data_IF_788783514022
#
_entry.id   IF_788783514022
#
_cell.length_a   1.000
_cell.length_b   1.000
_cell.length_c   1.000
_cell.angle_alpha   90.00
_cell.angle_beta   90.00
_cell.angle_gamma   90.00
#
_symmetry.space_group_name_H-M   'P 1'
#
loop_
_entity.id
_entity.type
_entity.pdbx_description
1 polymer ?
#
# COMPACT_ATOMS: atom_id res chain seq x y z
N UNK A 1 40.07 32.67 -0.56
CA UNK A 1 40.14 31.06 -0.64
C UNK A 1 38.83 30.62 -0.38
N UNK A 2 38.22 29.69 -1.61
CA UNK A 2 36.61 29.32 -1.34
C UNK A 2 36.88 28.01 -0.88
N UNK A 3 36.14 28.18 0.40
CA UNK A 3 36.16 26.45 0.83
C UNK A 3 35.13 25.89 0.35
N UNK A 4 35.56 24.80 -0.50
CA UNK A 4 34.26 24.27 -1.24
C UNK A 4 33.68 22.94 -0.54
N UNK A 5 32.77 23.19 0.74
CA UNK A 5 32.26 22.79 1.76
C UNK A 5 31.54 21.53 0.98
N UNK A 6 32.49 20.11 0.89
CA UNK A 6 31.36 19.37 -0.14
C UNK A 6 30.60 18.64 0.57
N UNK A 7 29.65 18.30 1.13
CA UNK A 7 28.74 17.78 2.27
C UNK A 7 29.29 15.93 2.56
N UNK A 8 30.14 16.37 3.25
CA UNK A 8 30.02 14.88 3.50
C UNK A 8 29.27 13.74 4.55
N UNK A 9 29.03 12.51 4.33
CA UNK A 9 28.24 11.26 4.21
C UNK A 9 27.90 11.25 5.73
N UNK A 10 29.71 11.33 6.64
CA UNK A 10 30.26 10.93 7.84
C UNK A 10 29.34 12.02 8.83
N UNK A 11 29.38 13.25 7.99
CA UNK A 11 28.76 14.23 9.08
C UNK A 11 27.07 14.67 8.99
N UNK A 12 26.35 13.53 8.43
CA UNK A 12 25.23 14.10 8.16
C UNK A 12 24.34 13.86 9.46
N UNK A 13 25.01 13.59 10.73
CA UNK A 13 24.03 12.94 12.33
C UNK A 13 23.99 14.94 12.67
N UNK A 14 25.35 15.66 12.05
CA UNK A 14 25.29 17.29 12.41
C UNK A 14 24.09 18.09 11.71
N UNK A 15 23.83 17.60 10.86
CA UNK A 15 23.02 18.33 9.65
C UNK A 15 21.37 18.11 10.31
N UNK A 16 20.92 16.79 10.74
CA UNK A 16 19.62 16.50 11.08
C UNK A 16 19.87 15.16 12.74
N UNK A 17 19.37 15.71 13.64
CA UNK A 17 20.08 15.32 14.91
C UNK A 17 19.08 13.49 14.94
N UNK A 18 20.05 12.74 15.47
CA UNK A 18 19.56 11.21 16.03
C UNK A 18 18.64 11.26 16.45
N UNK A 19 17.79 11.77 17.43
CA UNK A 19 16.32 11.79 17.99
C UNK A 19 15.24 12.02 16.82
N UNK A 20 15.59 12.82 16.05
CA UNK A 20 14.80 13.50 14.91
C UNK A 20 14.79 11.94 13.55
N UNK A 21 16.15 11.77 13.17
CA UNK A 21 15.89 10.83 12.27
C UNK A 21 15.36 9.67 12.81
N UNK A 22 15.85 8.84 14.03
CA UNK A 22 14.28 8.10 14.65
C UNK A 22 13.05 8.30 14.56
N UNK A 23 12.67 9.15 14.44
CA UNK A 23 11.14 9.78 14.51
C UNK A 23 10.67 9.36 12.92
N UNK A 24 11.48 9.88 11.82
CA UNK A 24 10.71 9.48 11.02
C UNK A 24 11.42 7.76 10.28
N UNK A 25 12.56 7.18 10.79
CA UNK A 25 12.68 5.90 11.20
C UNK A 25 11.36 4.96 11.68
N UNK A 26 10.79 5.47 12.55
CA UNK A 26 9.53 5.08 13.15
C UNK A 26 8.33 5.50 12.54
N UNK A 27 8.22 6.07 11.70
CA UNK A 27 6.99 5.95 10.80
C UNK A 27 6.97 5.26 9.87
N UNK A 28 8.63 5.43 8.77
CA UNK A 28 8.98 4.41 8.04
C UNK A 28 8.51 2.92 7.78
N UNK A 29 8.69 2.45 9.77
CA UNK A 29 8.90 1.26 10.09
C UNK A 29 7.37 0.92 9.99
N UNK A 30 6.20 1.73 9.65
CA UNK A 30 4.78 1.38 9.77
C UNK A 30 4.66 1.23 8.24
N UNK A 31 5.56 1.35 7.15
CA UNK A 31 5.37 0.86 5.72
C UNK A 31 5.59 -0.38 5.49
N UNK A 32 5.12 -1.49 4.89
CA UNK A 32 5.11 -2.87 4.54
C UNK A 32 6.79 -2.75 3.66
N UNK A 33 7.37 -4.26 4.41
CA UNK A 33 8.36 -4.55 3.68
C UNK A 33 9.82 -3.45 4.07
N UNK A 34 9.33 -2.48 4.84
CA UNK A 34 10.46 -1.67 5.58
C UNK A 34 11.06 -2.36 7.01
N UNK A 35 12.46 -2.64 6.55
CA UNK A 35 13.45 -2.91 8.03
C UNK A 35 13.81 -1.65 8.52
N UNK A 36 14.03 -1.66 9.86
CA UNK A 36 15.02 -0.65 10.22
C UNK A 36 15.97 0.12 9.39
N UNK A 37 16.60 -1.27 8.85
CA UNK A 37 18.34 -0.89 8.23
C UNK A 37 17.59 -0.55 6.33
N UNK A 38 16.49 -0.68 6.34
CA UNK A 38 15.95 0.16 4.98
C UNK A 38 15.50 1.58 5.36
N UNK A 39 14.71 1.73 6.51
CA UNK A 39 14.14 2.66 6.62
C UNK A 39 15.55 4.29 7.21
N UNK A 40 16.41 3.40 7.91
CA UNK A 40 17.64 4.26 8.18
C UNK A 40 18.62 4.58 6.51
N UNK A 41 18.91 3.68 6.00
CA UNK A 41 19.16 4.01 4.79
C UNK A 41 18.61 4.93 3.88
N UNK A 42 17.45 5.04 3.56
CA UNK A 42 16.25 6.01 3.16
C UNK A 42 16.62 7.73 3.68
N UNK A 43 16.38 7.82 4.78
CA UNK A 43 16.49 9.14 5.97
C UNK A 43 17.72 9.73 5.49
N UNK A 44 18.96 8.71 5.42
CA UNK A 44 20.37 9.45 5.39
C UNK A 44 20.21 9.79 3.80
N UNK A 45 19.73 9.03 2.86
CA UNK A 45 19.40 8.95 1.52
C UNK A 45 18.66 10.68 1.16
N UNK A 46 17.77 10.55 1.42
CA UNK A 46 16.96 12.00 1.49
C UNK A 46 17.75 13.29 1.99
N UNK A 47 18.26 13.02 2.96
CA UNK A 47 18.91 14.15 3.72
C UNK A 47 20.15 14.63 2.94
N UNK A 48 20.91 13.46 2.46
CA UNK A 48 22.12 13.86 2.00
C UNK A 48 21.17 14.18 0.61
N UNK A 49 20.81 14.00 -0.46
CA UNK A 49 20.38 14.55 -1.29
C UNK A 49 19.83 15.63 -1.63
N UNK A 50 19.08 15.97 -0.01
CA UNK A 50 18.19 17.38 -0.08
C UNK A 50 19.39 18.39 -0.18
N UNK A 51 20.29 18.15 0.77
CA UNK A 51 21.59 19.04 1.01
C UNK A 51 21.84 19.08 -0.33
N UNK A 52 22.73 17.98 -0.93
CA UNK A 52 23.26 18.16 -2.28
C UNK A 52 22.76 18.81 -3.27
N UNK A 53 20.94 19.15 -3.39
CA UNK A 53 19.99 20.02 -4.01
C UNK A 53 20.75 21.62 -3.71
N UNK A 54 20.38 21.40 -2.60
CA UNK A 54 20.47 22.88 -2.09
C UNK A 54 22.18 23.41 -1.77
N UNK A 55 22.88 22.61 -2.49
CA UNK A 55 24.03 23.39 -2.49
C UNK A 55 24.62 23.67 -4.08
N UNK A 56 23.75 22.54 -4.95
CA UNK A 56 23.53 22.83 -6.49
C UNK A 56 23.55 24.41 -6.41
N UNK A 57 22.18 24.71 -5.45
CA UNK A 57 21.38 25.96 -5.56
C UNK A 57 22.03 27.31 -4.55
N UNK A 58 23.26 26.95 -4.60
CA UNK A 58 24.03 28.01 -3.27
C UNK A 58 23.12 28.01 -2.43
N UNK A 59 22.37 27.60 -1.72
CA UNK A 59 21.42 27.61 -0.81
C UNK A 59 21.41 26.90 0.45
N UNK A 60 22.52 26.27 1.08
CA UNK A 60 22.89 25.12 2.11
C UNK A 60 22.18 26.08 3.77
N UNK A 61 21.03 25.50 3.87
CA UNK A 61 20.33 25.43 5.51
C UNK A 61 21.23 25.73 6.36
N UNK A 62 21.02 26.52 7.34
CA UNK A 62 21.70 26.03 8.68
C UNK A 62 21.64 24.87 9.33
N UNK A 63 22.52 23.81 10.17
CA UNK A 63 22.35 23.27 10.77
C UNK A 63 22.24 23.25 12.17
N UNK A 64 21.83 22.66 13.06
CA UNK A 64 20.96 21.78 12.58
C UNK A 64 19.21 21.83 12.21
N UNK A 65 19.20 21.39 11.03
CA UNK A 65 17.62 20.99 10.46
C UNK A 65 16.69 20.53 11.69
N UNK A 66 15.66 20.89 11.45
CA UNK A 66 14.60 21.07 12.85
C UNK A 66 13.75 19.55 11.82
N UNK A 67 13.73 19.50 10.94
CA UNK A 67 12.85 18.26 10.47
C UNK A 67 13.55 18.07 8.68
N UNK A 68 13.57 16.99 8.32
CA UNK A 68 14.10 16.10 6.62
C UNK A 68 13.33 16.99 5.65
N UNK A 69 13.56 17.20 5.24
CA UNK A 69 13.35 18.12 3.56
C UNK A 69 13.73 17.07 2.25
N UNK A 70 13.35 16.96 1.24
CA UNK A 70 13.25 16.53 0.27
C UNK A 70 14.12 17.49 -0.76
N UNK A 71 14.60 16.82 -1.73
CA UNK A 71 15.31 17.99 -3.10
C UNK A 71 13.45 18.01 -4.05
N UNK A 72 13.80 18.87 -4.70
CA UNK A 72 12.63 19.45 -5.70
C UNK A 72 12.57 18.30 -7.42
N UNK A 73 13.23 17.98 -7.63
CA UNK A 73 14.03 16.70 -8.98
C UNK A 73 14.72 15.66 -8.46
N UNK A 74 15.61 15.67 -9.96
CA UNK A 74 16.45 14.26 -9.71
C UNK A 74 17.97 15.19 -9.37
N UNK A 75 18.49 14.17 -8.62
CA UNK A 75 19.37 14.42 -7.85
C UNK A 75 20.67 13.41 -7.82
N UNK A 76 21.52 13.60 -8.76
CA UNK A 76 23.03 12.83 -8.90
C UNK A 76 23.25 12.16 -7.75
N UNK A 77 23.68 10.99 -8.26
CA UNK A 77 24.11 10.37 -6.57
C UNK A 77 24.06 8.76 -7.29
N UNK A 78 26.05 8.35 -7.36
CA UNK A 78 26.41 7.08 -7.81
C UNK A 78 26.26 6.41 -6.50
N UNK A 79 26.29 5.09 -7.10
CA UNK A 79 25.98 3.84 -6.15
C UNK A 79 27.42 3.88 -5.11
N UNK A 80 28.57 4.66 -5.27
CA UNK A 80 29.50 4.93 -4.59
C UNK A 80 29.44 6.06 -3.25
N UNK A 81 29.11 7.26 -3.80
CA UNK A 81 28.06 8.13 -3.45
C UNK A 81 26.61 7.68 -1.97
N UNK A 82 26.46 6.62 -2.54
CA UNK A 82 25.13 5.91 -1.50
C UNK A 82 25.62 5.13 -0.66
N UNK A 83 26.55 4.53 -1.02
CA UNK A 83 27.88 3.67 -0.22
C UNK A 83 28.14 4.35 0.76
N UNK A 84 28.80 5.19 0.43
CA UNK A 84 29.37 6.22 1.83
C UNK A 84 27.73 6.64 2.69
N UNK A 85 26.87 7.19 2.07
CA UNK A 85 25.66 7.51 2.98
C UNK A 85 25.12 6.72 3.84
N UNK A 86 24.86 5.43 3.07
CA UNK A 86 24.89 3.96 4.00
C UNK A 86 25.18 3.52 5.20
N UNK A 87 26.91 3.49 4.61
CA UNK A 87 27.58 2.96 5.63
C UNK A 87 28.80 3.17 5.99
N UNK A 88 28.74 4.68 6.07
CA UNK A 88 30.28 5.86 6.68
C UNK A 88 29.96 5.27 8.22
N UNK A 89 29.22 4.80 8.78
CA UNK A 89 29.68 4.17 9.95
C UNK A 89 29.49 3.03 10.93
N UNK A 90 29.98 1.91 9.05
CA UNK A 90 30.22 0.66 9.83
C UNK A 90 31.01 0.02 8.62
N UNK A 91 31.80 -1.07 9.53
CA UNK A 91 32.52 -2.07 8.76
C UNK A 91 32.34 -2.82 7.10
N UNK A 92 30.86 -2.31 7.06
CA UNK A 92 30.23 -3.92 6.10
C UNK A 92 28.96 -3.00 4.92
N UNK A 93 29.33 -2.76 3.86
CA UNK A 93 28.92 -2.62 3.13
C UNK A 93 30.19 -1.83 1.65
N UNK A 94 29.62 -2.18 0.61
CA UNK A 94 30.18 -1.51 -0.41
C UNK A 94 28.96 -1.17 -1.69
N UNK A 95 29.85 -0.11 -2.96
CA UNK A 95 28.85 -0.22 -4.28
C UNK A 95 27.69 -0.81 -4.38
N UNK A 96 28.23 -2.77 -4.50
CA UNK A 96 27.20 -3.53 -4.77
C UNK A 96 25.74 -3.59 -3.88
N UNK A 97 26.17 -3.67 -2.57
CA UNK A 97 25.14 -3.41 -1.58
C UNK A 97 24.47 -1.99 -1.33
N UNK A 98 25.54 -1.23 -2.11
CA UNK A 98 24.24 0.04 -1.88
C UNK A 98 23.15 0.11 -2.99
N UNK A 99 24.01 -0.21 -4.58
CA UNK A 99 23.01 -0.55 -5.50
C UNK A 99 21.76 -1.63 -5.30
N UNK A 100 22.10 -2.94 -4.49
CA UNK A 100 20.96 -3.21 -3.84
C UNK A 100 20.53 -2.48 -3.32
N UNK A 101 20.67 -2.18 -2.34
CA UNK A 101 19.69 -1.01 -1.27
C UNK A 101 18.75 -0.40 -1.96
N UNK A 102 19.58 0.81 -2.94
CA UNK A 102 18.51 1.36 -3.84
C UNK A 102 17.51 0.43 -4.67
N UNK A 103 17.92 -0.25 -5.20
CA UNK A 103 16.88 -1.45 -5.97
C UNK A 103 15.78 -1.18 -4.79
N UNK A 104 15.72 -2.05 -3.90
CA UNK A 104 15.06 -2.04 -2.47
C UNK A 104 13.90 -1.24 -2.07
N UNK A 105 14.51 0.33 -2.21
CA UNK A 105 13.78 1.60 -2.09
C UNK A 105 13.31 1.41 -3.07
N UNK A 106 13.12 1.78 -4.38
CA UNK A 106 12.72 1.99 -5.58
C UNK A 106 11.24 0.95 -5.36
N UNK A 107 11.53 -0.73 -5.30
CA UNK A 107 10.37 -1.34 -4.75
C UNK A 107 9.56 -1.07 -3.96
N UNK A 108 10.23 -0.44 -2.68
CA UNK A 108 9.49 0.09 -1.71
C UNK A 108 8.97 1.56 -2.12
N UNK A 109 8.77 2.14 -3.73
CA UNK A 109 7.94 3.36 -3.86
C UNK A 109 8.61 4.81 -3.20
N UNK A 110 9.85 4.44 -2.53
CA UNK A 110 10.18 5.40 -2.16
C UNK A 110 11.11 6.49 -2.80
N UNK A 111 11.64 6.00 -3.82
CA UNK A 111 12.25 6.68 -4.47
C UNK A 111 12.51 6.16 -6.39
N UNK A 112 12.66 6.80 -7.04
CA UNK A 112 12.85 6.67 -8.50
C UNK A 112 14.42 7.07 -8.78
N UNK A 113 14.89 5.90 -10.12
CA UNK A 113 16.13 5.92 -10.20
C UNK A 113 16.37 6.14 -11.55
N UNK A 114 17.10 6.55 -12.65
CA UNK A 114 17.34 6.21 -13.93
C UNK A 114 19.24 6.92 -13.98
N UNK A 115 19.74 5.69 -15.00
CA UNK A 115 20.90 6.44 -15.12
C UNK A 115 21.02 7.33 -16.66
N UNK A 116 21.71 8.12 -16.69
CA UNK A 116 21.80 9.24 -18.05
C UNK A 116 23.09 9.02 -18.95
N UNK A 117 23.76 7.75 -18.80
CA UNK A 117 24.55 7.46 -19.23
C UNK A 117 25.93 7.82 -18.76
N UNK A 118 25.77 8.76 -17.68
CA UNK A 118 27.27 8.93 -17.27
C UNK A 118 26.91 8.54 -15.43
N UNK A 119 25.82 8.93 -14.80
CA UNK A 119 25.83 8.83 -13.01
C UNK A 119 24.35 8.45 -13.21
N UNK A 120 24.01 7.88 -11.96
CA UNK A 120 22.70 7.62 -11.65
C UNK A 120 22.17 8.53 -10.50
N UNK A 121 20.89 9.11 -11.52
CA UNK A 121 19.96 10.29 -10.80
C UNK A 121 18.88 9.28 -10.25
N UNK A 122 18.72 10.59 -8.90
CA UNK A 122 17.49 9.27 -7.71
C UNK A 122 16.91 10.47 -7.68
N UNK A 123 15.49 10.46 -7.57
CA UNK A 123 14.66 11.34 -7.15
C UNK A 123 13.35 10.95 -5.94
N UNK A 124 13.42 11.78 -4.70
CA UNK A 124 12.29 11.00 -3.90
C UNK A 124 11.19 11.34 -4.06
N UNK A 125 10.16 10.19 -4.07
CA UNK A 125 8.94 10.17 -4.28
C UNK A 125 8.42 10.78 -3.00
N UNK A 126 7.55 12.27 -3.25
CA UNK A 126 7.17 12.82 -2.18
C UNK A 126 6.26 11.82 -0.91
N UNK A 127 6.64 11.89 0.14
CA UNK A 127 5.93 10.67 1.15
C UNK A 127 4.88 11.69 1.73
N UNK A 128 3.75 11.61 2.08
CA UNK A 128 2.54 12.72 1.89
C UNK A 128 3.18 12.42 4.20
N UNK A 129 3.05 11.58 4.62
CA UNK A 129 3.55 10.97 6.07
C UNK A 129 4.21 11.11 6.69
N UNK A 130 6.17 11.91 5.58
CA UNK A 130 6.68 12.38 5.88
C UNK A 130 6.76 13.97 5.92
N UNK A 131 5.99 14.90 5.28
CA UNK A 131 6.20 15.90 5.31
C UNK A 131 5.10 16.37 5.91
N UNK A 132 5.39 17.06 7.27
CA UNK A 132 4.22 17.97 7.97
C UNK A 132 4.06 19.79 7.20
N UNK A 133 3.56 19.59 6.32
CA UNK A 133 3.42 20.42 5.14
C UNK A 133 2.41 20.25 4.66
N UNK A 134 0.92 20.74 4.98
CA UNK A 134 0.26 20.84 3.88
C UNK A 134 -0.25 19.97 2.69
N UNK A 135 -0.84 19.12 2.96
CA UNK A 135 -1.66 18.27 2.42
C UNK A 135 -2.43 19.55 1.89
N UNK A 136 -2.13 20.29 1.08
CA UNK A 136 -3.30 20.43 -0.04
C UNK A 136 -4.33 19.65 0.03
N UNK A 137 -5.60 18.89 0.71
CA UNK A 137 -6.49 18.36 0.75
C UNK A 137 -6.75 18.91 -0.81
N UNK A 138 -6.51 18.55 -2.27
CA UNK A 138 -7.32 18.76 -3.57
C UNK A 138 -8.44 18.47 -3.00
N UNK A 139 -9.79 19.21 -3.33
CA UNK A 139 -10.72 18.49 -2.84
C UNK A 139 -11.29 18.10 -3.88
N UNK A 140 -11.13 17.04 -4.24
CA UNK A 140 -10.96 15.69 -4.81
C UNK A 140 -12.57 14.98 -4.44
N UNK A 141 -13.40 15.48 -5.27
CA UNK A 141 -14.92 15.08 -4.90
C UNK A 141 -14.42 13.41 -5.46
N UNK A 142 -15.15 12.53 -5.12
CA UNK A 142 -15.41 11.40 -5.58
C UNK A 142 -16.48 10.33 -5.62
N UNK A 143 -17.03 9.48 -6.75
CA UNK A 143 -17.91 8.70 -6.80
C UNK A 143 -17.59 7.47 -6.88
N UNK A 144 -18.95 6.60 -6.37
CA UNK A 144 -18.63 5.05 -6.16
C UNK A 144 -19.56 4.07 -7.42
N UNK A 145 -19.05 3.47 -8.22
CA UNK A 145 -20.06 3.13 -8.96
C UNK A 145 -19.82 1.41 -9.57
N UNK A 146 -20.37 0.64 -10.13
CA UNK A 146 -19.99 -0.57 -10.11
C UNK A 146 -18.79 -0.70 -10.73
N UNK A 147 -18.19 -1.81 -10.81
CA UNK A 147 -17.18 -1.89 -11.37
C UNK A 147 -17.23 -2.37 -12.78
N UNK A 148 -17.03 -1.75 -13.87
CA UNK A 148 -16.73 -2.38 -15.25
C UNK A 148 -15.84 -2.55 -15.52
N UNK A 149 -15.88 -4.20 -16.24
CA UNK A 149 -14.94 -5.21 -16.53
C UNK A 149 -13.91 -4.37 -17.96
N UNK A 150 -14.48 -3.65 -18.36
CA UNK A 150 -13.34 -3.44 -19.62
C UNK A 150 -12.92 -2.41 -19.35
N UNK A 151 -13.05 -1.12 -18.24
CA UNK A 151 -12.49 -0.03 -17.96
C UNK A 151 -11.72 -0.33 -17.15
N UNK A 152 -11.91 -0.83 -16.26
CA UNK A 152 -11.05 -0.79 -14.67
C UNK A 152 -10.10 -1.79 -13.95
N UNK A 153 -10.72 -3.35 -15.07
CA UNK A 153 -9.65 -4.11 -14.99
C UNK A 153 -8.22 -3.82 -14.50
N UNK A 154 -7.73 -3.26 -16.08
CA UNK A 154 -6.44 -2.70 -16.26
C UNK A 154 -5.78 -2.08 -14.72
N UNK A 155 -6.33 -0.78 -14.52
CA UNK A 155 -6.30 0.13 -13.36
C UNK A 155 -6.25 -0.44 -12.20
N UNK A 156 -7.44 -0.98 -11.84
CA UNK A 156 -7.81 -1.68 -10.62
C UNK A 156 -6.57 -2.82 -10.55
N UNK A 157 -6.28 -3.23 -11.57
CA UNK A 157 -5.12 -4.36 -11.50
C UNK A 157 -3.85 -4.35 -11.01
N UNK A 158 -3.67 -2.62 -11.62
CA UNK A 158 -2.21 -2.14 -11.41
C UNK A 158 -2.63 -1.20 -9.87
N UNK A 159 -3.52 -0.96 -9.42
CA UNK A 159 -3.43 -0.45 -7.87
C UNK A 159 -3.48 -1.88 -6.98
N UNK A 160 -3.82 -2.81 -7.33
CA UNK A 160 -3.85 -4.05 -6.34
C UNK A 160 -2.32 -4.62 -6.20
N UNK A 161 -2.11 -4.83 -7.86
CA UNK A 161 -0.60 -5.35 -8.06
C UNK A 161 0.61 -4.47 -7.12
N UNK A 162 0.51 -3.26 -7.11
CA UNK A 162 1.13 -1.82 -6.49
C UNK A 162 1.08 -2.66 -5.25
N UNK A 163 -0.35 -2.81 -4.13
CA UNK A 163 -0.48 -3.11 -3.26
C UNK A 163 0.15 -4.03 -2.67
N UNK A 164 0.29 -5.36 -3.47
CA UNK A 164 0.60 -6.99 -3.35
C UNK A 164 2.22 -7.20 -3.57
N UNK A 165 2.61 -6.51 -3.94
CA UNK A 165 4.00 -6.52 -4.70
C UNK A 165 4.79 -6.73 -3.89
N UNK A 166 5.00 -6.56 -2.89
CA UNK A 166 6.01 -7.72 -1.66
C UNK A 166 5.59 -9.10 -1.75
N UNK A 167 4.67 -9.76 -2.30
CA UNK A 167 4.39 -11.05 -2.10
C UNK A 167 4.37 -11.89 -3.24
N UNK A 168 4.36 -10.93 -3.91
CA UNK A 168 4.77 -11.20 -5.79
C UNK A 168 6.03 -11.37 -5.55
N UNK A 169 6.58 -12.49 -6.01
CA UNK A 169 7.85 -13.20 -6.21
C UNK A 169 8.08 -13.49 -7.73
N UNK A 170 7.06 -12.75 -8.58
CA UNK A 170 7.49 -12.94 -10.09
C UNK A 170 6.86 -11.35 -10.11
N UNK A 171 7.16 -10.66 -10.84
CA UNK A 171 6.52 -9.16 -11.60
C UNK A 171 6.24 -9.22 -13.27
N UNK A 172 6.83 -10.29 -13.84
CA UNK A 172 6.40 -10.66 -15.58
C UNK A 172 4.78 -11.15 -15.54
N UNK A 173 3.28 -10.35 -15.85
CA UNK A 173 2.07 -10.87 -16.23
C UNK A 173 1.07 -10.65 -14.53
N UNK A 174 1.85 -9.94 -13.56
CA UNK A 174 0.92 -10.18 -12.41
C UNK A 174 -0.09 -9.13 -12.61
N UNK A 175 -0.02 -7.98 -13.17
CA UNK A 175 -1.48 -7.11 -13.64
C UNK A 175 -2.29 -7.80 -14.92
N UNK A 176 -1.34 -8.35 -15.68
CA UNK A 176 -2.47 -8.92 -16.57
C UNK A 176 -3.71 -10.44 -16.09
N UNK A 177 -2.90 -10.84 -15.22
CA UNK A 177 -3.58 -11.75 -14.39
C UNK A 177 -4.80 -11.61 -13.41
N UNK A 178 -4.25 -10.09 -12.79
CA UNK A 178 -5.53 -9.55 -11.77
C UNK A 178 -6.30 -9.21 -12.68
N UNK A 179 -6.00 -8.68 -13.46
CA UNK A 179 -7.14 -7.73 -14.72
C UNK A 179 -8.49 -9.15 -14.99
N UNK A 180 -7.63 -10.49 -15.72
CA UNK A 180 -8.44 -11.63 -15.49
C UNK A 180 -9.51 -12.17 -14.76
N UNK A 181 -8.59 -12.20 -13.90
CA UNK A 181 -9.77 -12.89 -12.37
C UNK A 181 -10.69 -11.56 -12.06
N UNK A 182 -10.42 -10.12 -11.88
CA UNK A 182 -11.38 -9.29 -11.93
C UNK A 182 -12.68 -9.41 -12.57
N UNK A 183 -11.89 -9.53 -13.93
CA UNK A 183 -13.11 -9.90 -15.31
C UNK A 183 -13.94 -11.24 -14.95
N UNK A 184 -13.53 -11.99 -14.23
CA UNK A 184 -14.17 -12.99 -14.17
C UNK A 184 -14.96 -13.10 -12.95
N UNK A 185 -14.30 -12.76 -12.06
CA UNK A 185 -15.46 -12.37 -10.78
C UNK A 185 -16.78 -11.61 -11.10
N UNK A 186 -16.31 -10.32 -12.03
CA UNK A 186 -17.54 -9.24 -12.51
C UNK A 186 -18.44 -10.12 -13.74
N UNK A 187 -18.11 -11.17 -14.18
CA UNK A 187 -18.69 -12.45 -14.73
C UNK A 187 -19.54 -12.96 -14.11
N UNK A 188 -19.02 -13.30 -13.04
CA UNK A 188 -20.27 -14.68 -12.07
C UNK A 188 -20.69 -13.58 -11.48
N UNK A 189 -20.26 -12.27 -10.52
CA UNK A 189 -21.65 -11.13 -9.78
C UNK A 189 -20.37 -9.90 -10.00
N UNK A 190 -21.44 -9.02 -10.71
CA UNK A 190 -20.31 -8.04 -10.58
C UNK A 190 -21.16 -6.65 -9.74
N UNK A 191 -22.15 -7.03 -9.28
CA UNK A 191 -22.81 -6.39 -7.78
C UNK A 191 -21.73 -5.95 -6.63
N UNK A 192 -20.87 -7.13 -5.95
CA UNK A 192 -19.72 -7.54 -5.20
C UNK A 192 -18.91 -6.45 -5.60
N UNK A 193 -18.60 -5.73 -6.97
CA UNK A 193 -17.34 -5.28 -7.08
C UNK A 193 -17.69 -3.98 -7.40
N UNK A 194 -17.05 -2.73 -6.63
CA UNK A 194 -17.40 -1.86 -6.19
C UNK A 194 -16.09 -0.84 -6.57
N UNK A 195 -15.95 -0.12 -7.34
CA UNK A 195 -14.53 1.22 -7.54
C UNK A 195 -14.86 2.20 -7.21
N UNK A 196 -13.96 3.19 -6.69
CA UNK A 196 -14.05 4.55 -6.06
C UNK A 196 -13.31 5.16 -7.38
N UNK A 197 -13.65 6.61 -7.63
CA UNK A 197 -13.26 7.12 -8.86
C UNK A 197 -12.95 8.41 -8.12
N UNK A 198 -11.69 9.40 -8.68
CA UNK A 198 -12.01 10.79 -8.81
C UNK A 198 -13.21 11.23 -9.50
N UNK A 199 -13.92 12.13 -9.21
CA UNK A 199 -15.35 12.37 -10.09
C UNK A 199 -14.68 13.73 -11.32
N UNK A 200 -13.43 14.09 -11.00
CA UNK A 200 -12.98 15.17 -12.12
C UNK A 200 -12.29 14.10 -13.49
N UNK A 201 -11.96 13.40 -13.54
CA UNK A 201 -10.92 12.40 -14.17
C UNK A 201 -11.52 10.67 -14.30
N UNK A 202 -12.40 10.62 -13.52
CA UNK A 202 -13.10 9.19 -13.62
C UNK A 202 -11.67 8.28 -13.39
N UNK A 203 -10.79 8.60 -13.02
CA UNK A 203 -9.42 7.56 -12.79
C UNK A 203 -10.11 6.55 -11.21
N UNK A 204 -9.74 5.05 -11.79
CA UNK A 204 -9.97 4.48 -10.20
C UNK A 204 -8.82 4.17 -9.42
N UNK A 205 -8.94 5.12 -8.07
CA UNK A 205 -8.14 5.29 -7.00
C UNK A 205 -8.67 4.05 -5.78
N UNK A 206 -9.44 3.52 -6.01
CA UNK A 206 -9.80 2.29 -4.97
C UNK A 206 -11.10 1.44 -5.57
N UNK A 207 -10.99 0.63 -4.42
CA UNK A 207 -11.86 -0.82 -4.93
C UNK A 207 -12.19 -1.71 -3.72
N UNK A 208 -13.07 -1.84 -3.66
CA UNK A 208 -13.53 -3.69 -2.88
C UNK A 208 -14.03 -4.44 -3.72
N UNK A 209 -13.78 -5.90 -3.19
CA UNK A 209 -14.35 -6.97 -3.67
C UNK A 209 -15.26 -7.67 -2.58
N UNK A 210 -16.79 -7.78 -2.81
CA UNK A 210 -17.56 -8.76 -1.81
C UNK A 210 -17.58 -10.17 -2.53
N UNK A 211 -16.88 -11.10 -2.80
CA UNK A 211 -16.97 -12.52 -3.19
C UNK A 211 -17.88 -13.20 -2.40
N UNK A 212 -19.66 -13.94 -2.56
CA UNK A 212 -20.00 -14.52 -2.22
C UNK A 212 -19.62 -15.84 -1.90
N UNK A 213 -19.54 -16.22 -1.35
CA UNK A 213 -18.47 -17.82 -1.10
C UNK A 213 -19.58 -19.26 -0.82
N UNK A 214 -19.38 -19.70 -1.75
CA UNK A 214 -19.84 -21.37 -1.59
C UNK A 214 -19.67 -22.10 -0.62
N UNK A 215 -20.63 -22.63 0.06
CA UNK A 215 -20.70 -23.69 1.05
C UNK A 215 -19.43 -24.44 1.43
N UNK A 216 -18.97 -25.37 -0.04
CA UNK A 216 -17.78 -25.94 0.32
C UNK A 216 -16.55 -25.27 0.43
N UNK A 217 -16.29 -24.20 0.04
CA UNK A 217 -15.24 -23.23 0.17
C UNK A 217 -15.61 -22.46 1.52
N UNK A 218 -16.28 -22.94 2.71
CA UNK A 218 -16.34 -22.16 3.70
C UNK A 218 -15.04 -22.54 4.98
N UNK A 219 -14.68 -23.82 4.74
CA UNK A 219 -13.99 -24.74 5.46
C UNK A 219 -12.59 -24.18 5.54
N UNK A 220 -12.51 -23.07 3.71
CA UNK A 220 -11.31 -22.63 3.95
C UNK A 220 -10.49 -20.96 4.92
N UNK A 221 -11.75 -20.51 5.35
CA UNK A 221 -11.78 -19.66 6.17
C UNK A 221 -11.19 -19.96 7.85
N UNK A 222 -10.90 -21.68 8.01
CA UNK A 222 -10.36 -22.68 8.68
C UNK A 222 -9.03 -22.50 8.65
N UNK A 223 -8.55 -22.60 7.53
CA UNK A 223 -7.12 -23.24 6.93
C UNK A 223 -6.65 -22.19 7.13
N UNK A 224 -4.60 -22.71 6.62
CA UNK A 224 -3.55 -21.62 6.79
C UNK A 224 -4.31 -20.62 5.75
N UNK A 225 -4.45 -19.47 6.81
CA UNK A 225 -4.59 -17.92 5.19
C UNK A 225 -3.66 -17.76 4.11
N UNK A 226 -2.57 -18.87 4.01
CA UNK A 226 -1.87 -18.21 2.94
C UNK A 226 -2.54 -19.24 1.94
N UNK A 227 -2.86 -20.66 1.87
CA UNK A 227 -4.19 -20.70 1.24
C UNK A 227 -5.52 -20.07 0.30
N UNK A 228 -5.74 -18.84 1.20
CA UNK A 228 -6.15 -17.82 0.29
C UNK A 228 -5.78 -16.65 -0.58
N UNK A 229 -4.64 -16.57 -0.46
CA UNK A 229 -3.98 -15.51 -1.59
C UNK A 229 -3.85 -16.02 -2.99
N UNK A 230 -5.03 -16.04 -3.78
CA UNK A 230 -5.18 -15.90 -4.78
C UNK A 230 -4.53 -14.67 -6.17
N UNK A 231 -5.29 -13.84 -5.47
CA UNK A 231 -4.60 -12.27 -6.26
C UNK A 231 -3.23 -12.13 -6.06
N UNK A 232 -2.26 -12.66 -5.00
CA UNK A 232 -0.81 -12.53 -5.23
C UNK A 232 0.07 -13.63 -5.36
N UNK A 233 -0.33 -14.80 -5.64
CA UNK A 233 0.06 -16.57 -5.57
C UNK A 233 -0.19 -16.87 -7.07
N UNK A 234 1.09 -17.28 -7.43
CA UNK A 234 1.17 -18.11 -9.05
C UNK A 234 -0.15 -19.06 -9.46
N UNK A 235 -1.21 -19.64 -8.42
CA UNK A 235 -1.81 -20.43 -8.63
C UNK A 235 -2.54 -20.03 -9.70
N UNK A 236 -3.20 -21.39 -10.62
CA UNK A 236 -4.52 -21.02 -12.05
C UNK A 236 -5.69 -20.71 -11.41
N UNK A 237 -5.77 -21.63 -10.36
CA UNK A 237 -7.10 -22.32 -9.28
C UNK A 237 -6.92 -21.22 -8.77
N UNK A 238 -8.68 -20.63 -8.37
CA UNK A 238 -9.09 -20.10 -7.07
C UNK A 238 -9.09 -20.98 -5.72
N UNK A 239 -8.99 -21.04 -4.92
CA UNK A 239 -9.13 -22.02 -3.68
C UNK A 239 -10.68 -22.28 -3.47
N UNK A 240 -11.39 -20.48 -3.38
CA UNK A 240 -12.45 -19.92 -3.39
C UNK A 240 -13.04 -20.32 -4.35
N UNK A 241 -14.96 -20.76 -4.32
CA UNK A 241 -15.33 -20.76 -5.73
C UNK A 241 -16.95 -19.51 -5.33
N UNK A 242 -17.17 -19.14 -6.22
CA UNK A 242 -18.04 -17.91 -5.67
C UNK A 242 -19.31 -18.52 -5.79
N UNK A 243 -20.53 -17.91 -5.32
CA UNK A 243 -22.00 -19.07 -5.16
C UNK A 243 -22.60 -17.61 -5.78
N UNK A 244 -23.36 -18.62 -6.96
CA UNK A 244 -24.23 -17.16 -7.95
C UNK A 244 -25.55 -17.07 -7.24
N UNK A 245 -26.15 -15.99 -7.63
CA UNK A 245 -27.24 -15.25 -6.89
C UNK A 245 -28.13 -15.94 -6.98
N UNK A 246 -29.34 -16.05 -5.50
CA UNK A 246 -30.49 -17.28 -5.70
C UNK A 246 -29.62 -18.33 -4.90
N UNK A 247 -28.54 -18.29 -4.59
CA UNK A 247 -27.68 -19.69 -3.51
C UNK A 247 -28.30 -19.30 -2.14
N UNK A 248 -29.06 -20.57 -1.79
CA UNK A 248 -29.59 -20.29 -0.35
C UNK A 248 -29.12 -20.99 0.63
N UNK A 249 -27.82 -21.27 0.23
CA UNK A 249 -27.04 -22.27 0.63
C UNK A 249 -25.61 -21.38 1.58
N UNK A 250 -25.75 -20.38 0.67
CA UNK A 250 -24.40 -19.16 0.49
C UNK A 250 -24.50 -18.78 2.14
N UNK A 251 -23.68 -18.79 2.74
CA UNK A 251 -24.08 -18.40 4.15
C UNK A 251 -22.74 -17.38 4.47
N UNK A 252 -21.55 -17.08 3.54
CA UNK A 252 -20.57 -16.25 4.01
C UNK A 252 -20.18 -15.73 2.75
N UNK A 253 -19.60 -14.35 2.93
CA UNK A 253 -19.01 -13.32 2.09
C UNK A 253 -17.93 -12.90 2.26
N UNK A 254 -16.58 -13.26 1.74
CA UNK A 254 -15.18 -12.59 1.71
C UNK A 254 -15.10 -11.74 1.16
N UNK A 255 -14.16 -10.19 1.84
CA UNK A 255 -13.45 -9.25 1.62
C UNK A 255 -12.65 -9.58 0.60
N UNK A 256 -12.82 -10.06 -0.20
CA UNK A 256 -11.51 -10.25 -1.32
C UNK A 256 -10.42 -9.36 -1.51
N UNK A 257 -11.27 -8.29 -1.72
CA UNK A 257 -10.27 -7.02 -1.82
C UNK A 257 -10.71 -5.81 -1.10
N UNK A 258 -10.10 -4.91 -0.60
CA UNK A 258 -10.07 -3.66 -0.41
C UNK A 258 -9.02 -2.62 -0.11
N UNK A 259 -9.47 -2.17 -1.12
CA UNK A 259 -8.21 -0.81 -1.17
C UNK A 259 -8.53 0.55 -1.60
N UNK A 260 -7.63 1.73 -1.07
CA UNK A 260 -7.83 2.36 -1.41
C UNK A 260 -6.24 3.26 -1.73
N UNK A 261 -6.33 4.16 -3.07
CA UNK A 261 -4.56 4.58 -3.09
C UNK A 261 -4.18 5.42 -2.10
N UNK A 262 -3.22 5.15 -1.00
CA UNK A 262 -2.86 6.09 -0.29
C UNK A 262 -2.91 7.89 0.13
N UNK A 263 -3.20 8.64 -1.26
CA UNK A 263 -3.01 9.55 -1.00
C UNK A 263 -5.02 9.88 -0.74
N UNK A 264 -5.91 9.16 -1.39
CA UNK A 264 -7.11 9.56 -1.39
C UNK A 264 -7.59 8.77 -0.09
N UNK A 265 -7.67 8.04 0.87
CA UNK A 265 -8.03 7.10 2.00
C UNK A 265 -8.55 7.70 2.91
N UNK A 266 -8.14 8.77 3.48
CA UNK A 266 -8.68 9.52 4.64
C UNK A 266 -9.73 10.12 3.97
N UNK A 267 -9.95 10.90 3.04
CA UNK A 267 -11.24 11.77 2.59
C UNK A 267 -12.14 10.85 1.91
N UNK A 268 -11.83 9.61 1.13
CA UNK A 268 -12.96 8.76 0.73
C UNK A 268 -13.32 7.30 1.52
N UNK A 269 -12.41 7.20 2.27
CA UNK A 269 -12.65 5.85 3.28
C UNK A 269 -14.40 5.89 3.48
N UNK A 270 -14.35 6.83 4.52
CA UNK A 270 -15.87 7.06 4.57
C UNK A 270 -17.19 6.50 3.86
N UNK A 271 -17.09 7.92 2.53
CA UNK A 271 -18.14 7.18 1.35
C UNK A 271 -18.00 5.61 0.76
N UNK A 272 -16.79 4.96 1.26
CA UNK A 272 -16.94 3.87 0.53
C UNK A 272 -16.95 2.67 1.45
N UNK A 273 -17.05 2.64 2.86
CA UNK A 273 -17.81 2.22 3.98
C UNK A 273 -18.96 2.45 3.63
N UNK A 274 -19.28 3.35 3.64
CA UNK A 274 -21.08 3.48 3.92
C UNK A 274 -21.80 2.63 2.29
N UNK A 275 -21.08 3.11 1.30
CA UNK A 275 -21.50 1.87 -0.01
C UNK A 275 -21.22 0.49 0.10
N UNK A 276 -20.35 0.37 0.88
CA UNK A 276 -20.16 -1.05 1.07
C UNK A 276 -21.21 -1.53 2.09
N UNK A 277 -21.97 -0.95 2.73
CA UNK A 277 -23.11 -1.20 3.31
C UNK A 277 -24.43 -1.26 2.97
N UNK A 278 -24.52 -0.59 1.93
CA UNK A 278 -25.64 -0.58 0.90
C UNK A 278 -25.38 -1.68 -0.32
N UNK A 279 -24.27 -2.11 -0.66
CA UNK A 279 -23.67 -3.50 -1.27
C UNK A 279 -24.28 -4.47 -0.96
N UNK A 280 -23.74 -4.75 0.21
CA UNK A 280 -24.20 -6.17 1.47
C UNK A 280 -25.21 -6.07 1.43
N UNK A 281 -26.29 -4.89 1.87
CA UNK A 281 -27.81 -5.21 1.93
C UNK A 281 -28.38 -5.65 0.53
N UNK A 282 -27.82 -5.19 -0.64
CA UNK A 282 -28.16 -5.70 -2.06
C UNK A 282 -27.62 -7.32 -2.16
N UNK A 283 -27.23 -7.51 -1.52
CA UNK A 283 -26.29 -9.20 -1.45
C UNK A 283 -26.96 -10.06 -0.76
N UNK A 284 -27.92 -9.74 0.29
CA UNK A 284 -28.85 -10.02 1.48
C UNK A 284 -30.41 -10.17 0.66
N UNK A 285 -30.31 -9.46 -0.34
CA UNK A 285 -31.05 -9.99 -1.63
C UNK A 285 -31.22 -10.72 -2.29
N UNK A 286 -29.93 -10.90 -3.00
CA UNK A 286 -29.45 -11.90 -4.21
C UNK A 286 -29.46 -13.54 -2.78
N UNK A 287 -28.93 -13.41 -1.73
CA UNK A 287 -28.38 -14.64 -1.09
C UNK A 287 -28.75 -14.29 0.30
N UNK A 288 -30.10 -14.70 0.72
CA UNK A 288 -31.30 -14.82 1.72
C UNK A 288 -30.55 -15.08 2.93
N UNK A 289 -29.58 -16.23 3.04
CA UNK A 289 -28.63 -16.70 4.32
C UNK A 289 -27.27 -16.32 4.66
N UNK A 290 -27.23 -15.22 4.00
CA UNK A 290 -25.99 -14.53 4.50
C UNK A 290 -25.19 -13.74 5.60
N UNK A 291 -24.93 -14.22 6.38
CA UNK A 291 -24.44 -14.07 7.77
C UNK A 291 -23.34 -13.66 8.07
N UNK A 292 -22.33 -14.34 7.59
CA UNK A 292 -21.23 -14.18 8.02
C UNK A 292 -19.70 -13.37 6.65
N UNK A 293 -19.12 -12.88 7.18
CA UNK A 293 -18.29 -12.00 6.69
C UNK A 293 -16.54 -12.24 6.97
N UNK A 294 -15.71 -12.43 6.20
CA UNK A 294 -14.61 -12.92 6.17
C UNK A 294 -13.33 -11.70 5.41
N UNK A 295 -12.64 -11.86 5.98
CA UNK A 295 -11.24 -10.83 5.16
C UNK A 295 -10.05 -11.40 5.88
N UNK A 296 -9.10 -11.44 4.86
CA UNK A 296 -7.79 -11.66 4.79
C UNK A 296 -7.15 -10.28 4.89
N UNK A 297 -6.19 -11.16 6.21
CA UNK A 297 -5.53 -9.60 6.71
C UNK A 297 -3.85 -9.81 5.96
N UNK A 298 -4.26 -8.82 5.28
CA UNK A 298 -2.59 -9.15 4.12
C UNK A 298 -1.69 -7.67 4.38
N UNK A 299 -2.45 -6.34 5.20
CA UNK A 299 -1.73 -5.21 5.36
C UNK A 299 -2.21 -4.61 7.11
N UNK A 300 -1.04 -3.97 8.13
CA UNK A 300 -1.27 -3.99 9.17
C UNK A 300 -2.09 -2.81 8.90
N UNK A 301 -2.12 -2.00 8.54
CA UNK A 301 -3.46 -0.86 8.08
C UNK A 301 -4.99 -1.19 7.88
N UNK A 302 -5.31 -1.88 7.36
CA UNK A 302 -6.22 -2.44 7.04
C UNK A 302 -6.83 -3.32 8.46
N UNK A 303 -5.97 -4.01 8.43
CA UNK A 303 -6.08 -4.60 10.33
C UNK A 303 -6.72 -3.67 11.50
N UNK A 304 -6.34 -2.34 11.35
CA UNK A 304 -6.54 -1.79 12.75
C UNK A 304 -8.26 -0.76 11.98
N UNK A 305 -7.99 -0.75 10.83
CA UNK A 305 -9.54 -0.30 9.91
C UNK A 305 -10.69 -1.94 10.28
N UNK A 306 -10.03 -2.95 10.16
CA UNK A 306 -10.91 -3.78 10.29
C UNK A 306 -11.80 -4.50 11.68
N UNK A 307 -9.90 -4.21 12.83
CA UNK A 307 -10.68 -3.96 14.00
C UNK A 307 -11.94 -2.91 14.54
N UNK A 308 -11.11 -1.76 13.77
CA UNK A 308 -12.70 -0.40 14.17
C UNK A 308 -13.94 -0.99 13.91
N UNK A 309 -13.74 -1.65 12.47
CA UNK A 309 -15.70 -2.17 12.64
C UNK A 309 -15.92 -3.67 12.88
N UNK A 310 -15.24 -4.00 14.01
CA UNK A 310 -15.45 -5.11 14.88
C UNK A 310 -14.86 -6.36 14.75
N UNK A 311 -14.56 -6.38 13.43
CA UNK A 311 -13.90 -7.82 12.88
C UNK A 311 -12.79 -7.94 14.12
N UNK A 312 -13.12 -9.27 14.16
CA UNK A 312 -12.06 -10.25 15.49
C UNK A 312 -11.54 -11.41 14.35
N UNK A 313 -10.36 -11.51 15.15
CA UNK A 313 -9.16 -12.44 14.83
C UNK A 313 -9.27 -13.51 14.95
N UNK A 314 -9.44 -14.32 13.95
CA UNK A 314 -9.52 -16.09 13.98
C UNK A 314 -8.13 -16.35 13.56
N UNK A 315 -8.37 -17.03 12.59
CA UNK A 315 -7.12 -18.35 12.47
C UNK A 315 -6.14 -17.55 11.64
N UNK A 316 -4.59 -17.99 12.57
CA UNK A 316 -3.69 -17.25 12.28
C UNK A 316 -2.66 -18.41 10.79
N UNK A 317 -1.73 -17.92 9.80
CA UNK A 317 -1.15 -18.67 9.39
C UNK A 317 0.00 -18.95 9.79
N UNK A 318 0.99 -20.36 9.81
CA UNK A 318 1.73 -20.95 10.81
C UNK A 318 3.35 -20.32 10.29
N UNK A 319 3.33 -19.81 8.67
CA UNK A 319 4.73 -19.25 8.61
C UNK A 319 4.17 -18.26 7.99
N UNK A 320 3.38 -17.42 7.94
CA UNK A 320 3.23 -16.07 7.47
C UNK A 320 2.65 -14.93 7.93
N UNK A 321 3.11 -13.94 8.48
CA UNK A 321 2.29 -12.96 9.90
C UNK A 321 1.41 -12.57 9.04
N UNK A 322 0.03 -13.81 8.20
CA UNK A 322 -0.75 -13.31 7.99
C UNK A 322 -2.26 -14.12 9.18
N UNK A 323 -3.75 -13.60 9.08
CA UNK A 323 -4.37 -13.85 9.71
C UNK A 323 -6.17 -14.18 8.83
N UNK A 324 -7.09 -14.52 9.09
CA UNK A 324 -8.16 -14.61 8.84
C UNK A 324 -8.39 -13.76 10.08
N UNK A 325 -9.28 -12.55 9.79
CA UNK A 325 -10.87 -11.84 10.82
C UNK A 325 -11.88 -12.04 9.97
N UNK A 326 -13.10 -11.73 11.36
CA UNK A 326 -14.35 -12.57 10.84
C UNK A 326 -15.42 -11.37 11.42
N UNK A 327 -16.39 -11.16 11.00
CA UNK A 327 -17.49 -10.15 11.44
C UNK A 327 -19.10 -10.42 10.77
N UNK A 328 -20.02 -10.54 11.86
CA UNK A 328 -21.36 -10.79 11.28
C UNK A 328 -21.39 -9.96 10.48
N UNK A 329 -22.78 -10.54 9.53
CA UNK A 329 -22.72 -9.35 8.24
C UNK A 329 -23.77 -8.63 9.21
N UNK A 330 -24.94 -9.05 9.62
CA UNK A 330 -25.96 -8.25 10.57
C UNK A 330 -25.51 -6.77 11.37
N UNK A 331 -24.40 -7.02 12.14
CA UNK A 331 -23.55 -6.20 13.03
C UNK A 331 -23.09 -5.06 12.27
N UNK A 332 -21.84 -5.60 10.92
CA UNK A 332 -21.41 -4.91 10.22
C UNK A 332 -22.85 -3.60 9.95
N UNK A 333 -23.68 -4.29 9.03
CA UNK A 333 -24.86 -3.32 8.78
C UNK A 333 -25.87 -2.03 9.45
N UNK A 334 -25.31 -2.48 11.10
CA UNK A 334 -25.85 -1.91 12.31
C UNK A 334 -24.37 -0.60 12.43
N UNK A 335 -23.62 -1.25 12.03
CA UNK A 335 -22.37 0.47 12.45
C UNK A 335 -22.51 1.51 11.86
N UNK A 336 -22.41 2.32 12.68
CA UNK A 336 -22.44 4.10 12.38
C UNK A 336 -21.17 4.91 11.43
N UNK A 337 -21.18 4.40 10.38
CA UNK A 337 -20.08 4.64 9.60
C UNK A 337 -19.15 5.84 9.66
N UNK A 338 -20.44 6.99 10.25
CA UNK A 338 -19.97 8.14 10.18
C UNK A 338 -19.15 8.98 11.34
N UNK A 339 -19.28 8.14 12.33
CA UNK A 339 -18.65 8.59 13.64
C UNK A 339 -17.54 7.08 14.03
N UNK A 340 -17.00 6.59 12.58
CA UNK A 340 -15.66 5.57 12.85
C UNK A 340 -14.55 6.64 12.98
N UNK A 341 -14.53 7.81 13.05
CA UNK A 341 -13.50 8.45 12.97
C UNK A 341 -13.27 9.99 13.66
N UNK A 342 -14.37 9.67 14.71
CA UNK A 342 -14.12 10.64 16.31
C UNK A 342 -13.27 10.02 17.10
#
# INVERSE_FOLDING_TARGET
MSISSTIRPEALDQWLPKTIQQRYVTELLRRIGMTRRRAECFVRLALYLFLKDCQSQKALPKPPLLELSFPQGWVECSCLEASDVFYSDKDRGGDRSAGMMLNKLVDLGLIQKQFDGNCTQIKIQPLPELLKGDSSESKVDFAIDAFDPRSDAIPIANLLASNYNWLNRNHDAVTYRIANILRDWASQYATGLRVLRRADNHNPVGFYAFYPTKRESEIKFFEPPSRGLHLSQVAEVDPFQMALAGDETCRSVFVRSWVIDSEYRQASQPSLLLDSQQTLQRLQQDFPNLWDMYTLIIHPDYAALAGALGFQKTNADPKMPLYWMYQAVDRFLKLDMQNLNK
#
